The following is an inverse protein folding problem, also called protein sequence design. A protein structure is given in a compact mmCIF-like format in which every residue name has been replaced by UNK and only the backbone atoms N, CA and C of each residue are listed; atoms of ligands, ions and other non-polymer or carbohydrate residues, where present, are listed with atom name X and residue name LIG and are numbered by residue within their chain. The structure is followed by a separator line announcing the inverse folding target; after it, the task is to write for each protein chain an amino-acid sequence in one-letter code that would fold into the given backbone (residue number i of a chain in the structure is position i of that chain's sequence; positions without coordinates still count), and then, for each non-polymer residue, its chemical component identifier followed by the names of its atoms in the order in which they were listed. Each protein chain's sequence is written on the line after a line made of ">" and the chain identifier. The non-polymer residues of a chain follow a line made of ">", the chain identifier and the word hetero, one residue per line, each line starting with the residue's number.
data_IF_011982562285
#
_entry.id   IF_011982562285
#
_cell.length_a   1.000
_cell.length_b   1.000
_cell.length_c   1.000
_cell.angle_alpha   90.00
_cell.angle_beta   90.00
_cell.angle_gamma   90.00
#
_symmetry.space_group_name_H-M   'P 1'
#
loop_
_entity.id
_entity.type
_entity.pdbx_description
1 polymer ?
#
# COMPACT_ATOMS: atom_id res chain seq x y z
N UNK A 1 12.68 -22.78 -1.34
CA UNK A 1 11.50 -23.50 -1.69
C UNK A 1 11.82 -24.98 -2.85
N UNK A 2 13.10 -25.17 -2.64
CA UNK A 2 13.70 -25.66 -4.17
C UNK A 2 13.14 -27.20 -3.46
N UNK A 3 12.67 -28.30 -2.25
CA UNK A 3 12.12 -29.28 -1.90
C UNK A 3 10.82 -29.78 -2.19
N UNK A 4 10.89 -30.58 -3.58
CA UNK A 4 10.00 -31.37 -3.85
C UNK A 4 8.78 -31.75 -2.62
N UNK A 5 8.93 -32.00 -1.55
CA UNK A 5 8.30 -32.17 -0.79
C UNK A 5 7.19 -30.80 0.19
N UNK A 6 7.74 -29.89 0.01
CA UNK A 6 7.34 -28.68 0.32
C UNK A 6 6.58 -27.77 -0.93
N UNK A 7 6.51 -28.58 -2.21
CA UNK A 7 5.88 -28.65 -3.17
C UNK A 7 4.27 -28.55 -3.12
N UNK A 8 4.83 -29.70 -2.66
CA UNK A 8 3.27 -30.92 -1.92
C UNK A 8 2.22 -30.22 -1.19
N UNK A 9 3.24 -29.32 0.13
CA UNK A 9 1.96 -28.26 0.63
C UNK A 9 1.27 -27.31 0.27
N UNK A 10 2.06 -26.96 -1.23
CA UNK A 10 1.15 -25.66 -1.70
C UNK A 10 0.04 -26.34 -2.90
N UNK A 11 0.55 -27.53 -2.94
CA UNK A 11 -0.60 -27.94 -4.07
C UNK A 11 -2.23 -28.64 -2.86
N UNK A 12 -2.11 -29.10 -1.24
CA UNK A 12 -2.65 -28.56 -0.64
C UNK A 12 -4.02 -27.90 -0.36
N UNK A 13 -3.73 -26.74 -0.57
CA UNK A 13 -4.01 -25.35 -0.52
C UNK A 13 -5.11 -25.09 -1.68
N UNK A 14 -5.88 -25.00 -1.09
CA UNK A 14 -6.92 -24.65 -2.45
C UNK A 14 -7.17 -23.03 -2.59
N UNK A 15 -7.90 -22.55 -3.59
CA UNK A 15 -7.81 -21.16 -4.15
C UNK A 15 -9.21 -20.74 -3.20
N UNK A 16 -9.00 -19.42 -2.68
CA UNK A 16 -10.26 -19.21 -1.81
C UNK A 16 -11.15 -18.37 -2.72
N UNK A 17 -12.55 -18.72 -2.23
CA UNK A 17 -13.77 -18.48 -2.86
C UNK A 17 -14.29 -17.16 -3.16
N UNK A 18 -14.50 -16.36 -3.92
CA UNK A 18 -14.95 -14.93 -3.96
C UNK A 18 -14.14 -14.16 -3.82
N UNK A 19 -12.77 -14.24 -4.12
CA UNK A 19 -11.58 -13.36 -4.41
C UNK A 19 -11.52 -13.01 -5.96
N UNK A 20 -11.24 -12.15 -6.46
CA UNK A 20 -11.30 -11.16 -7.78
C UNK A 20 -9.95 -10.66 -7.82
N UNK A 21 -10.07 -11.13 -9.10
CA UNK A 21 -8.71 -10.25 -10.41
C UNK A 21 -8.00 -8.82 -9.20
N UNK A 22 -7.10 -8.88 -9.03
CA UNK A 22 -6.76 -6.99 -8.69
C UNK A 22 -6.61 -6.04 -9.70
N UNK A 23 -7.90 -5.13 -9.57
CA UNK A 23 -7.19 -4.00 -10.66
C UNK A 23 -6.68 -2.47 -9.76
N UNK A 24 -5.95 -1.89 -10.87
CA UNK A 24 -6.00 -0.30 -10.25
C UNK A 24 -5.10 -0.07 -8.42
N UNK A 25 -3.75 -1.55 -8.60
CA UNK A 25 -3.73 -1.30 -6.86
C UNK A 25 -2.45 0.08 -6.88
N UNK A 26 -1.68 0.07 -8.05
CA UNK A 26 -1.01 1.38 -8.06
C UNK A 26 -1.40 2.60 -8.16
N UNK A 27 -2.93 3.20 -8.71
CA UNK A 27 -3.27 4.18 -9.15
C UNK A 27 -3.95 5.12 -7.93
N UNK A 28 -3.28 6.07 -7.85
CA UNK A 28 -2.95 6.99 -6.37
C UNK A 28 -4.89 7.31 -6.15
N UNK A 29 -5.35 7.64 -7.73
CA UNK A 29 -7.04 7.90 -7.31
C UNK A 29 -7.59 6.76 -6.60
N UNK A 30 -7.17 5.84 -6.55
CA UNK A 30 -8.36 4.92 -5.96
C UNK A 30 -7.96 4.96 -4.44
N UNK A 31 -7.14 5.57 -3.91
CA UNK A 31 -6.59 5.97 -2.40
C UNK A 31 -8.00 6.67 -1.66
N UNK A 32 -9.17 5.95 -0.90
CA UNK A 32 -9.88 7.35 -0.32
C UNK A 32 -10.12 6.65 0.64
N UNK A 33 -11.66 6.76 1.62
CA UNK A 33 -11.90 6.68 2.94
C UNK A 33 -13.56 6.44 2.73
N UNK A 34 -13.61 5.90 1.63
CA UNK A 34 -15.03 5.50 1.12
C UNK A 34 -15.66 4.34 2.14
N UNK A 35 -14.46 3.63 1.90
CA UNK A 35 -15.12 2.36 3.29
C UNK A 35 -15.14 2.22 4.48
N UNK A 36 -14.76 3.67 5.00
CA UNK A 36 -14.99 3.52 6.52
C UNK A 36 -16.07 5.07 7.11
N UNK A 37 -16.85 4.43 5.87
CA UNK A 37 -18.18 5.85 5.97
C UNK A 37 -19.17 5.20 7.37
N UNK A 38 -18.82 4.22 8.58
CA UNK A 38 -19.52 4.66 9.61
C UNK A 38 -18.76 4.99 10.78
N UNK A 39 -17.55 5.96 10.51
CA UNK A 39 -16.75 6.27 11.23
C UNK A 39 -16.33 7.41 11.27
N UNK A 40 -16.71 8.49 9.87
CA UNK A 40 -16.63 9.74 9.39
C UNK A 40 -15.43 10.69 9.88
N UNK A 41 -16.05 11.16 11.23
CA UNK A 41 -14.79 11.74 12.32
C UNK A 41 -13.87 11.11 12.78
N UNK A 42 -13.84 9.89 13.05
CA UNK A 42 -12.55 9.11 13.82
C UNK A 42 -11.64 8.95 12.86
N UNK A 43 -11.76 8.44 12.18
CA UNK A 43 -10.67 8.53 10.53
C UNK A 43 -10.71 9.09 9.24
N UNK A 44 -10.90 10.34 9.41
CA UNK A 44 -11.04 11.40 8.55
C UNK A 44 -9.48 11.67 7.97
N UNK A 45 -8.35 11.23 6.93
CA UNK A 45 -7.36 11.46 6.58
C UNK A 45 -6.59 10.28 6.75
N UNK A 46 -7.43 9.24 7.06
CA UNK A 46 -6.90 7.87 6.72
C UNK A 46 -7.31 7.51 5.61
N UNK A 47 -6.14 7.22 4.12
CA UNK A 47 -6.35 6.83 2.95
C UNK A 47 -6.11 5.29 3.27
N UNK A 48 -7.42 4.34 2.38
CA UNK A 48 -7.12 3.33 1.88
C UNK A 48 -6.45 2.77 1.34
N UNK A 49 -5.29 1.97 1.06
CA UNK A 49 -4.70 1.29 -0.26
C UNK A 49 -5.64 0.62 -1.19
N UNK A 50 -5.88 0.66 -1.93
CA UNK A 50 -6.54 -0.26 -3.26
C UNK A 50 -6.27 -1.63 -2.81
N UNK A 51 -5.15 -1.81 -2.87
CA UNK A 51 -4.57 -3.05 -2.39
C UNK A 51 -5.50 -3.71 -0.93
N UNK A 52 -5.63 -2.94 0.14
CA UNK A 52 -5.87 -3.57 1.30
C UNK A 52 -7.52 -3.19 0.81
N UNK A 53 -8.05 -2.29 -0.20
CA UNK A 53 -9.65 -2.74 -0.35
C UNK A 53 -10.05 -3.83 -0.66
N UNK A 54 -9.17 -4.43 -1.21
CA UNK A 54 -9.08 -5.46 -2.63
C UNK A 54 -8.70 -6.58 -1.85
N UNK A 55 -8.26 -6.70 -0.50
CA UNK A 55 -7.40 -7.62 0.14
C UNK A 55 -8.36 -9.45 -0.32
N UNK A 56 -7.83 -10.17 -0.50
CA UNK A 56 -8.27 -11.39 -0.56
C UNK A 56 -8.12 -12.00 0.46
N UNK A 57 -9.75 -12.17 1.10
CA UNK A 57 -10.02 -13.22 2.38
C UNK A 57 -10.94 -14.16 1.74
N UNK A 58 -10.90 -15.58 3.10
CA UNK A 58 -11.35 -16.54 2.07
C UNK A 58 -13.11 -16.50 3.29
N UNK A 59 -14.17 -17.44 2.83
CA UNK A 59 -15.15 -17.46 2.51
C UNK A 59 -15.58 -17.01 4.41
N UNK A 60 -14.91 -17.47 5.34
CA UNK A 60 -14.96 -16.79 6.49
C UNK A 60 -15.57 -15.42 6.85
N UNK A 61 -15.54 -14.28 5.71
CA UNK A 61 -15.50 -13.08 5.72
C UNK A 61 -17.40 -12.94 5.78
N UNK A 62 -17.77 -14.08 4.84
CA UNK A 62 -18.88 -13.33 3.98
C UNK A 62 -20.02 -14.44 4.03
N UNK A 63 -20.18 -14.53 5.34
CA UNK A 63 -21.58 -15.16 6.88
C UNK A 63 -21.00 -16.13 7.83
N UNK A 64 -22.07 -16.92 8.19
CA UNK A 64 -21.63 -17.98 9.61
C UNK A 64 -21.29 -19.12 8.86
N UNK A 65 -19.87 -18.88 8.31
CA UNK A 65 -18.52 -20.05 8.62
C UNK A 65 -18.78 -20.68 9.67
N UNK A 66 -19.44 -21.62 9.94
CA UNK A 66 -19.69 -22.79 11.24
C UNK A 66 -18.35 -23.39 11.27
N UNK A 67 -17.50 -22.49 11.44
CA UNK A 67 -16.22 -23.32 11.55
C UNK A 67 -16.25 -23.75 13.03
N UNK A 68 -16.16 -25.21 13.19
CA UNK A 68 -15.96 -26.38 14.01
C UNK A 68 -15.00 -26.48 14.74
N UNK A 69 -13.88 -25.84 14.61
CA UNK A 69 -12.32 -25.75 15.03
C UNK A 69 -11.32 -24.93 14.79
N UNK A 70 -10.12 -24.74 15.00
CA UNK A 70 -9.30 -23.92 15.06
C UNK A 70 -8.15 -24.36 13.64
N UNK A 71 -8.38 -25.88 13.09
CA UNK A 71 -8.05 -26.33 12.35
C UNK A 71 -8.56 -25.79 10.80
N UNK A 72 -10.05 -25.76 10.87
CA UNK A 72 -10.73 -25.18 9.81
C UNK A 72 -10.35 -23.55 9.63
N UNK A 73 -10.83 -23.22 10.63
CA UNK A 73 -10.19 -21.43 10.87
C UNK A 73 -8.72 -21.25 10.18
N UNK A 74 -7.65 -22.32 10.56
CA UNK A 74 -6.31 -21.97 9.79
C UNK A 74 -6.42 -22.05 8.17
N UNK A 75 -7.24 -23.30 7.99
CA UNK A 75 -7.38 -23.64 6.71
C UNK A 75 -7.82 -22.51 5.06
N UNK A 76 -9.06 -21.79 6.34
CA UNK A 76 -9.65 -20.77 5.55
C UNK A 76 -8.73 -19.70 5.19
N UNK A 77 -7.54 -19.13 6.41
CA UNK A 77 -6.69 -18.30 6.29
C UNK A 77 -5.56 -18.43 5.55
N UNK A 78 -5.43 -19.75 5.02
CA UNK A 78 -4.41 -19.83 4.23
C UNK A 78 -5.28 -19.86 2.73
N UNK A 79 -6.27 -20.56 2.24
CA UNK A 79 -6.81 -20.54 1.23
C UNK A 79 -6.96 -18.80 0.69
N UNK A 80 -7.30 -18.26 1.90
CA UNK A 80 -7.26 -16.81 1.47
C UNK A 80 -5.79 -16.12 0.90
N UNK A 81 -4.56 -16.08 2.10
CA UNK A 81 -3.55 -15.57 1.88
C UNK A 81 -2.79 -16.50 0.48
N UNK A 82 -2.90 -17.72 0.06
CA UNK A 82 -2.62 -18.22 -1.00
C UNK A 82 -3.45 -17.47 -2.34
N UNK A 83 -4.46 -17.18 -2.19
CA UNK A 83 -5.03 -16.49 -3.43
C UNK A 83 -4.37 -15.20 -3.38
N UNK A 84 -4.44 -14.28 -2.36
CA UNK A 84 -3.82 -13.10 -2.07
C UNK A 84 -2.03 -13.16 -2.95
N UNK A 85 -1.47 -13.75 -2.84
CA UNK A 85 -0.36 -14.41 -3.12
C UNK A 85 -0.52 -14.12 -4.66
N UNK A 86 -1.36 -15.22 -5.16
CA UNK A 86 -1.57 -15.69 -6.48
C UNK A 86 -2.00 -14.13 -7.35
N UNK A 87 -3.34 -13.39 -6.91
CA UNK A 87 -3.53 -12.26 -7.45
C UNK A 87 -3.26 -10.95 -7.51
N UNK A 88 -2.01 -10.74 -6.58
CA UNK A 88 -0.81 -10.14 -6.62
C UNK A 88 0.38 -10.04 -7.87
N UNK A 89 0.41 -11.36 -7.53
CA UNK A 89 1.74 -11.91 -8.26
C UNK A 89 1.03 -11.68 -9.73
N UNK A 90 -0.02 -12.28 -9.88
CA UNK A 90 -0.55 -11.92 -11.40
C UNK A 90 -0.37 -10.49 -12.02
N UNK A 91 -0.87 -9.43 -10.92
CA UNK A 91 -1.15 -8.11 -11.60
C UNK A 91 0.64 -7.56 -11.74
N UNK A 92 0.98 -7.85 -10.79
CA UNK A 92 2.43 -7.71 -11.66
C UNK A 92 3.20 -8.31 -12.22
N UNK A 93 2.55 -9.64 -12.80
CA UNK A 93 3.11 -10.03 -13.73
C UNK A 93 3.07 -9.47 -15.20
N UNK A 94 1.51 -9.13 -15.13
CA UNK A 94 0.81 -8.17 -16.60
C UNK A 94 2.00 -7.20 -16.76
N UNK A 95 2.53 -7.28 -18.43
CA UNK A 95 2.85 -6.25 -18.66
C UNK A 95 2.59 -4.52 -19.27
N UNK A 96 3.37 -3.90 -18.10
CA UNK A 96 2.51 -2.73 -18.06
C UNK A 96 3.20 -1.78 -18.93
N UNK A 97 4.26 -2.01 -19.96
CA UNK A 97 4.71 -0.69 -20.63
C UNK A 97 6.24 -1.82 -20.68
N UNK A 98 7.36 -0.33 -20.43
CA UNK A 98 8.53 -0.54 -20.42
C UNK A 98 9.23 -0.77 -18.82
N UNK A 99 8.52 -1.19 -17.47
CA UNK A 99 9.26 -1.76 -16.09
C UNK A 99 9.82 -2.76 -16.82
N UNK A 100 10.97 -2.93 -16.12
CA UNK A 100 11.40 -4.05 -15.76
C UNK A 100 11.46 -5.17 -14.83
N UNK A 101 11.78 -6.29 -15.27
CA UNK A 101 11.12 -7.93 -14.64
C UNK A 101 11.43 -7.53 -13.43
N UNK A 102 12.52 -7.53 -12.81
CA UNK A 102 13.36 -6.68 -11.45
C UNK A 102 12.47 -5.74 -10.35
N UNK A 103 12.07 -4.97 -11.43
CA UNK A 103 10.94 -3.56 -10.23
C UNK A 103 9.97 -4.38 -10.31
N UNK A 104 9.07 -5.05 -11.16
CA UNK A 104 7.99 -5.86 -11.16
C UNK A 104 7.42 -7.01 -10.00
N UNK A 105 8.65 -7.32 -10.06
CA UNK A 105 9.17 -8.05 -8.57
C UNK A 105 9.00 -7.73 -7.42
N UNK A 106 10.12 -6.57 -7.37
CA UNK A 106 10.04 -5.72 -6.18
C UNK A 106 8.66 -5.27 -6.03
N UNK A 107 8.27 -4.47 -6.76
CA UNK A 107 6.31 -4.15 -6.38
C UNK A 107 5.53 -5.69 -5.69
N UNK A 108 5.54 -6.60 -6.61
CA UNK A 108 4.62 -7.54 -5.90
C UNK A 108 5.29 -8.27 -4.45
N UNK A 109 6.29 -8.19 -4.00
CA UNK A 109 6.77 -8.46 -3.20
C UNK A 109 6.41 -7.52 -1.83
N UNK A 110 6.79 -6.08 -2.14
CA UNK A 110 6.03 -4.95 -0.91
C UNK A 110 4.83 -5.29 -1.46
N UNK A 111 3.77 -5.54 -2.40
CA UNK A 111 2.51 -5.44 -1.92
C UNK A 111 2.15 -6.94 -1.11
N UNK A 112 3.22 -7.99 -1.37
CA UNK A 112 2.00 -9.41 -0.38
C UNK A 112 3.11 -8.70 1.56
N UNK A 113 4.42 -7.99 1.22
CA UNK A 113 4.24 -7.75 2.88
C UNK A 113 3.58 -7.09 3.08
N UNK A 114 2.89 -5.69 2.50
CA UNK A 114 1.90 -4.72 3.50
C UNK A 114 0.47 -6.16 3.48
N UNK A 115 0.14 -6.63 2.54
CA UNK A 115 -1.20 -7.60 2.90
C UNK A 115 -1.21 -8.85 4.20
N UNK A 116 0.69 -9.24 3.95
CA UNK A 116 0.85 -10.03 5.11
C UNK A 116 0.40 -9.36 6.35
N UNK A 117 1.00 -8.06 6.47
CA UNK A 117 0.34 -7.25 7.84
C UNK A 117 -0.61 -6.56 8.29
N UNK A 118 -1.16 -6.40 6.67
CA UNK A 118 -3.04 -6.26 7.00
C UNK A 118 -3.71 -7.51 7.30
N UNK A 119 -3.23 -8.75 7.06
CA UNK A 119 -3.78 -10.19 7.74
C UNK A 119 -3.29 -10.13 9.31
N UNK A 120 -2.43 -9.99 9.55
CA UNK A 120 -1.83 -10.03 11.13
C UNK A 120 -2.67 -9.08 11.90
N UNK A 121 -2.83 -7.69 11.71
CA UNK A 121 -4.38 -6.76 11.91
C UNK A 121 -5.63 -7.38 12.17
N UNK A 122 -6.18 -7.48 10.74
CA UNK A 122 -7.14 -8.09 11.30
C UNK A 122 -7.40 -9.58 11.82
N UNK A 123 -6.11 -10.55 11.93
CA UNK A 123 -6.49 -11.16 13.15
C UNK A 123 -6.52 -11.18 14.51
N UNK A 124 -5.75 -10.35 14.45
CA UNK A 124 -5.62 -9.86 16.09
C UNK A 124 -6.78 -8.47 16.10
N UNK A 125 -7.47 -8.43 15.15
CA UNK A 125 -8.59 -7.39 15.24
C UNK A 125 -8.28 -5.52 15.75
N UNK A 126 -6.74 -5.57 15.20
CA UNK A 126 -6.40 -4.05 15.37
C UNK A 126 -6.27 -3.52 13.61
N UNK A 127 -6.90 -4.06 12.84
CA UNK A 127 -7.12 -3.44 11.61
C UNK A 127 -8.00 -2.12 11.63
N UNK A 128 -7.62 -0.89 11.22
CA UNK A 128 -8.24 0.23 10.77
C UNK A 128 -9.70 0.04 10.37
N UNK A 129 -9.77 -0.72 9.16
CA UNK A 129 -10.99 -0.60 8.52
C UNK A 129 -12.01 -1.42 9.56
N UNK A 130 -12.78 -0.79 9.44
CA UNK A 130 -13.74 -1.66 11.34
C UNK A 130 -14.91 -2.10 10.23
N UNK A 131 -15.00 -2.46 9.03
CA UNK A 131 -15.99 -2.82 8.29
C UNK A 131 -16.46 -4.32 9.17
N UNK A 132 -18.00 -4.70 9.49
CA UNK A 132 -18.59 -5.59 9.77
C UNK A 132 -17.83 -7.19 9.21
N UNK A 133 -17.64 -7.06 8.18
CA UNK A 133 -16.92 -8.39 7.69
C UNK A 133 -15.64 -8.98 8.25
N UNK A 134 -14.82 -7.71 8.65
CA UNK A 134 -13.13 -8.15 9.07
C UNK A 134 -13.31 -8.35 10.33
N UNK A 135 -13.87 -7.31 11.45
CA UNK A 135 -14.30 -7.49 12.74
C UNK A 135 -15.12 -8.42 13.29
N UNK A 136 -15.52 -9.74 12.43
CA UNK A 136 -15.96 -10.59 13.24
C UNK A 136 -14.70 -11.54 13.01
N UNK A 137 -13.79 -11.62 12.70
CA UNK A 137 -12.68 -12.32 11.70
C UNK A 137 -11.81 -12.47 13.67
N UNK A 138 -11.36 -11.31 14.52
CA UNK A 138 -11.21 -11.69 15.66
C UNK A 138 -11.90 -12.39 16.58
N UNK A 139 -13.30 -12.15 16.46
CA UNK A 139 -14.57 -12.31 17.25
C UNK A 139 -14.96 -14.12 16.93
N UNK A 140 -14.02 -14.74 15.87
CA UNK A 140 -14.25 -16.22 15.41
C UNK A 140 -13.33 -16.97 15.76
N UNK A 141 -12.07 -16.45 15.83
CA UNK A 141 -10.91 -16.53 16.36
C UNK A 141 -11.09 -17.04 17.64
N UNK A 142 -11.74 -15.93 18.69
CA UNK A 142 -11.64 -15.71 20.26
C UNK A 142 -12.87 -16.78 21.17
N UNK A 143 -13.69 -17.47 19.83
CA UNK A 143 -14.61 -17.95 20.44
C UNK A 143 -13.96 -19.92 20.25
N UNK A 144 -13.33 -19.77 19.17
CA UNK A 144 -12.96 -20.88 18.96
C UNK A 144 -11.86 -21.59 20.03
N UNK A 145 -11.09 -20.06 20.50
CA UNK A 145 -9.87 -20.76 21.17
C UNK A 145 -10.71 -20.81 22.51
N UNK A 146 -11.60 -20.06 22.74
CA UNK A 146 -12.20 -20.36 24.13
C UNK A 146 -12.81 -21.93 24.10
N UNK A 147 -13.25 -22.41 23.26
CA UNK A 147 -13.51 -23.87 22.36
C UNK A 147 -12.74 -24.83 23.48
N UNK A 148 -11.66 -24.67 22.49
CA UNK A 148 -10.34 -26.01 22.32
C UNK A 148 -9.41 -25.50 23.37
N UNK A 149 -9.31 -24.05 23.87
CA UNK A 149 -7.65 -24.00 24.73
C UNK A 149 -8.02 -23.23 25.88
N UNK A 150 -9.56 -23.50 26.54
CA UNK A 150 -10.21 -23.04 27.64
C UNK A 150 -9.29 -21.91 27.64
N UNK A 151 -9.09 -20.45 26.76
CA UNK A 151 -9.03 -19.38 26.67
C UNK A 151 -7.09 -19.52 27.44
N UNK A 152 -6.30 -20.27 27.59
CA UNK A 152 -5.45 -20.00 27.80
C UNK A 152 -4.49 -19.60 26.57
N UNK A 153 -5.06 -19.73 25.11
CA UNK A 153 -3.93 -18.73 23.98
C UNK A 153 -5.03 -17.50 23.40
N UNK A 154 -4.12 -16.35 23.17
CA UNK A 154 -5.12 -15.47 22.49
C UNK A 154 -4.69 -15.38 21.09
N UNK A 155 -5.93 -14.39 20.47
CA UNK A 155 -5.26 -14.14 19.15
C UNK A 155 -4.23 -13.74 18.28
N UNK A 156 -3.32 -12.88 19.39
CA UNK A 156 -1.46 -12.83 19.06
C UNK A 156 -0.95 -14.17 19.34
N UNK A 157 -1.10 -14.78 20.09
CA UNK A 157 -0.47 -16.32 20.22
C UNK A 157 -1.04 -17.26 19.07
N UNK A 158 -2.11 -16.98 18.34
CA UNK A 158 -2.54 -17.93 17.34
C UNK A 158 -1.90 -17.34 15.95
N UNK A 159 -1.79 -16.10 15.94
CA UNK A 159 -0.75 -15.41 15.10
C UNK A 159 0.47 -15.91 14.87
N UNK A 160 1.28 -15.85 16.27
CA UNK A 160 2.83 -16.01 16.67
C UNK A 160 3.39 -17.59 15.70
N UNK A 161 2.10 -18.03 16.10
CA UNK A 161 1.82 -19.90 15.84
C UNK A 161 2.04 -19.60 14.51
N UNK A 162 1.21 -19.62 13.65
CA UNK A 162 0.62 -19.95 12.45
C UNK A 162 0.91 -18.55 11.52
N UNK A 163 1.46 -17.40 11.61
CA UNK A 163 2.20 -16.74 10.79
C UNK A 163 3.34 -16.72 9.03
N UNK A 164 4.25 -18.06 9.72
CA UNK A 164 4.99 -18.99 8.79
C UNK A 164 4.37 -19.47 7.91
N UNK A 165 3.25 -19.99 8.09
CA UNK A 165 2.39 -20.90 7.57
C UNK A 165 1.44 -19.76 6.43
N UNK A 166 1.17 -18.58 7.05
CA UNK A 166 0.21 -17.31 5.72
C UNK A 166 1.67 -16.46 5.19
N UNK A 167 2.70 -16.76 5.64
CA UNK A 167 3.71 -15.87 4.76
C UNK A 167 4.31 -17.12 3.28
N UNK A 168 4.17 -18.69 3.53
CA UNK A 168 4.52 -19.69 2.62
C UNK A 168 3.15 -19.55 1.87
N UNK A 169 1.82 -19.46 2.24
CA UNK A 169 0.62 -19.98 1.69
C UNK A 169 0.91 -18.78 0.35
N UNK A 170 1.21 -17.61 1.12
CA UNK A 170 1.57 -16.39 0.18
C UNK A 170 2.34 -16.44 -1.42
N UNK A 171 4.05 -17.12 -0.84
CA UNK A 171 4.08 -17.17 -1.72
C UNK A 171 3.99 -18.78 -2.37
N UNK A 172 3.62 -19.89 -2.17
CA UNK A 172 2.82 -20.49 -2.71
C UNK A 172 1.81 -20.16 -3.82
N UNK A 173 0.90 -19.10 -3.63
CA UNK A 173 0.19 -18.37 -4.88
C UNK A 173 1.18 -17.57 -5.26
N UNK A 174 1.68 -17.02 -5.34
CA UNK A 174 2.59 -15.53 -5.94
C UNK A 174 3.55 -17.09 -7.32
N UNK A 175 3.86 -18.04 -6.51
CA UNK A 175 4.20 -19.06 -7.78
C UNK A 175 3.22 -19.72 -8.69
N UNK A 176 1.98 -20.06 -8.28
CA UNK A 176 0.92 -20.50 -8.92
C UNK A 176 0.43 -18.99 -10.04
N UNK A 177 0.95 -17.55 -9.58
CA UNK A 177 0.73 -17.19 -10.61
C UNK A 177 1.76 -17.13 -11.95
N UNK A 178 2.57 -18.16 -12.12
CA UNK A 178 3.09 -18.06 -13.34
C UNK A 178 4.75 -17.90 -12.97
N UNK A 179 5.30 -17.34 -11.50
CA UNK A 179 6.68 -16.74 -10.53
C UNK A 179 7.12 -18.17 -10.18
N UNK A 180 7.52 -19.39 -11.08
CA UNK A 180 7.80 -20.42 -10.33
C UNK A 180 9.08 -20.58 -9.66
N UNK A 181 9.76 -19.41 -10.09
CA UNK A 181 11.16 -19.07 -9.38
C UNK A 181 11.00 -17.41 -7.66
N UNK A 182 11.57 -18.36 -7.10
CA UNK A 182 10.96 -17.41 -5.50
C UNK A 182 12.72 -17.15 -5.35
N UNK A 183 12.93 -15.76 -5.06
CA UNK A 183 14.38 -15.65 -4.55
C UNK A 183 14.23 -16.50 -3.22
N UNK A 184 15.27 -16.97 -2.64
CA UNK A 184 15.82 -17.52 -1.16
C UNK A 184 15.20 -16.12 -0.08
N UNK A 185 15.58 -14.81 -0.59
CA UNK A 185 15.41 -13.94 0.31
C UNK A 185 13.92 -13.54 0.77
N UNK A 186 13.30 -14.28 0.19
CA UNK A 186 11.40 -13.63 0.13
C UNK A 186 10.91 -15.11 1.12
N UNK A 187 11.76 -15.86 1.38
CA UNK A 187 11.73 -17.04 2.55
C UNK A 187 11.68 -16.55 3.87
N UNK A 188 12.58 -15.36 4.28
CA UNK A 188 12.48 -14.42 5.06
C UNK A 188 11.04 -14.29 5.52
N UNK A 189 9.98 -14.47 6.85
CA UNK A 189 9.00 -13.74 7.07
C UNK A 189 9.27 -12.29 7.02
N UNK A 190 8.04 -11.88 6.58
CA UNK A 190 8.44 -10.68 7.14
C UNK A 190 8.30 -9.97 8.37
N UNK A 191 9.28 -9.11 8.94
CA UNK A 191 9.22 -8.82 10.24
C UNK A 191 7.78 -8.57 10.34
N UNK A 192 7.63 -9.06 11.96
CA UNK A 192 6.38 -8.43 12.91
C UNK A 192 6.38 -6.80 12.81
N UNK A 193 6.48 -6.09 11.67
CA UNK A 193 7.03 -4.39 12.09
C UNK A 193 6.50 -4.15 12.67
N UNK A 194 6.46 -3.61 14.05
CA UNK A 194 5.26 -2.80 15.21
C UNK A 194 4.81 -1.40 15.02
N UNK A 195 5.37 -1.42 13.79
CA UNK A 195 4.97 0.10 12.83
C UNK A 195 3.23 -0.21 12.44
N UNK A 196 2.61 1.09 13.22
CA UNK A 196 1.18 1.28 13.21
C UNK A 196 0.57 1.17 11.89
N UNK A 197 -0.66 0.13 11.23
CA UNK A 197 -0.99 0.37 10.66
C UNK A 197 -0.99 1.31 9.49
N UNK A 198 -1.50 2.59 10.33
CA UNK A 198 -1.86 3.66 9.51
C UNK A 198 -0.31 4.37 9.00
N UNK A 199 0.77 3.94 9.95
CA UNK A 199 2.03 3.82 9.09
C UNK A 199 2.80 3.30 7.90
N UNK A 200 2.11 2.34 8.08
CA UNK A 200 2.31 1.56 6.77
C UNK A 200 2.00 1.80 5.43
N UNK A 201 0.54 2.34 5.75
CA UNK A 201 -0.44 2.40 4.42
C UNK A 201 0.21 4.14 4.15
N UNK A 202 1.06 4.87 5.19
CA UNK A 202 1.26 6.06 4.47
C UNK A 202 2.55 5.82 3.89
N UNK A 203 3.67 4.79 4.54
CA UNK A 203 4.68 4.42 3.51
C UNK A 203 4.25 3.80 1.93
N UNK A 204 3.24 2.80 1.80
CA UNK A 204 2.78 2.61 0.64
C UNK A 204 2.44 3.86 -0.30
N UNK A 205 1.87 4.56 0.40
CA UNK A 205 1.28 5.74 -0.24
C UNK A 205 2.63 6.60 -0.85
N UNK A 206 3.47 6.83 0.08
CA UNK A 206 4.66 7.80 -0.47
C UNK A 206 5.58 7.08 -1.25
N UNK A 207 5.44 5.65 -0.88
CA UNK A 207 6.45 4.86 -2.34
C UNK A 207 5.72 4.86 -3.70
N UNK A 208 4.12 5.08 -3.80
CA UNK A 208 3.68 5.26 -5.28
C UNK A 208 3.70 6.28 -5.38
N UNK A 209 3.69 7.72 -4.96
CA UNK A 209 4.09 9.34 -5.15
C UNK A 209 4.91 9.39 -5.62
N UNK A 210 5.85 8.88 -4.78
CA UNK A 210 7.61 8.95 -5.15
C UNK A 210 7.77 8.83 -6.69
N UNK A 211 7.24 7.35 -6.83
CA UNK A 211 7.52 6.76 -7.94
C UNK A 211 6.95 7.57 -9.18
N UNK A 212 4.91 8.41 -9.04
CA UNK A 212 4.69 8.97 -9.80
C UNK A 212 5.30 9.83 -10.07
N UNK A 213 5.64 10.55 -9.20
CA UNK A 213 6.41 12.31 -9.19
C UNK A 213 7.53 12.17 -10.16
N UNK A 214 8.52 11.14 -9.70
CA UNK A 214 9.55 11.42 -10.68
C UNK A 214 9.24 11.16 -12.33
N UNK A 215 8.36 10.54 -12.45
CA UNK A 215 7.75 10.18 -13.87
C UNK A 215 7.25 11.41 -14.58
N UNK A 216 6.44 12.48 -13.44
CA UNK A 216 5.73 13.63 -13.99
C UNK A 216 7.10 14.70 -14.13
N UNK A 217 7.88 15.03 -13.47
CA UNK A 217 9.52 15.69 -13.44
C UNK A 217 10.13 15.06 -14.21
N UNK A 218 10.52 13.93 -14.95
CA UNK A 218 11.00 13.32 -16.06
C UNK A 218 10.11 13.90 -17.38
N UNK A 219 9.49 14.00 -17.43
CA UNK A 219 8.65 14.08 -18.42
C UNK A 219 8.65 15.74 -18.88
N UNK A 220 8.49 16.60 -17.86
CA UNK A 220 8.50 17.78 -18.04
C UNK A 220 9.60 18.03 -18.46
N UNK A 221 11.02 17.82 -17.73
CA UNK A 221 12.23 17.95 -18.17
C UNK A 221 12.77 17.89 -19.45
N UNK A 222 11.96 16.41 -20.20
CA UNK A 222 12.19 16.04 -21.40
C UNK A 222 11.67 17.34 -22.02
N UNK A 223 10.39 17.09 -22.50
CA UNK A 223 9.74 17.84 -23.14
C UNK A 223 9.63 19.92 -23.44
N UNK A 224 10.40 20.06 -22.14
CA UNK A 224 10.45 21.71 -21.41
C UNK A 224 11.82 22.08 -21.93
N UNK A 225 13.11 20.93 -22.11
CA UNK A 225 14.35 21.06 -21.87
C UNK A 225 14.65 22.23 -23.28
N UNK A 226 14.16 22.58 -24.19
CA UNK A 226 15.08 23.77 -25.26
C UNK A 226 13.51 24.86 -25.18
N UNK A 227 12.71 24.58 -24.50
CA UNK A 227 12.14 25.99 -24.26
C UNK A 227 12.76 26.99 -22.95
N UNK A 228 12.94 28.38 -23.27
CA UNK A 228 13.83 28.97 -22.31
C UNK A 228 12.64 30.38 -22.11
N UNK A 229 11.35 30.97 -22.42
CA UNK A 229 10.85 31.56 -22.19
C UNK A 229 9.46 31.17 -23.50
N UNK A 230 8.38 30.92 -22.61
CA UNK A 230 6.67 30.49 -23.13
C UNK A 230 5.85 31.60 -23.47
N UNK A 231 6.29 33.39 -23.04
CA UNK A 231 5.60 34.08 -23.49
C UNK A 231 6.27 35.07 -25.25
N UNK A 232 7.57 34.41 -25.28
CA UNK A 232 8.04 35.00 -26.88
C UNK A 232 7.68 33.45 -27.65
N UNK A 233 7.24 32.76 -27.10
CA UNK A 233 6.87 31.69 -28.39
C UNK A 233 5.67 30.78 -27.97
N UNK A 234 4.75 31.31 -27.88
CA UNK A 234 3.43 30.53 -28.06
C UNK A 234 3.08 29.26 -28.43
N UNK A 235 4.09 29.59 -29.86
CA UNK A 235 3.48 28.48 -30.65
C UNK A 235 4.65 26.88 -30.90
N UNK A 236 5.92 27.80 -30.18
CA UNK A 236 6.63 26.95 -29.85
C UNK A 236 6.88 25.98 -28.59
N UNK A 237 5.90 26.44 -27.74
CA UNK A 237 5.98 26.17 -26.36
C UNK A 237 4.69 25.40 -26.56
N UNK A 238 3.74 25.77 -27.06
CA UNK A 238 2.49 24.34 -27.52
C UNK A 238 3.00 23.41 -28.27
N UNK A 239 3.50 23.45 -29.42
CA UNK A 239 4.16 22.68 -30.24
C UNK A 239 4.77 21.59 -29.40
N UNK A 240 6.14 21.78 -28.50
CA UNK A 240 6.90 21.42 -27.84
C UNK A 240 6.18 20.54 -26.96
N UNK A 241 4.95 20.27 -26.74
CA UNK A 241 4.08 19.68 -25.74
C UNK A 241 4.27 19.57 -24.25
N UNK A 242 5.26 20.64 -23.85
CA UNK A 242 5.81 21.30 -22.62
C UNK A 242 4.62 21.59 -21.61
N UNK A 243 4.10 22.68 -22.50
CA UNK A 243 2.93 23.18 -21.77
C UNK A 243 1.85 22.26 -21.15
N UNK A 244 1.58 21.38 -22.05
CA UNK A 244 0.38 19.96 -21.48
C UNK A 244 1.32 19.09 -20.55
N UNK A 245 2.74 19.03 -20.48
CA UNK A 245 3.07 18.57 -19.34
C UNK A 245 3.38 19.03 -18.34
N UNK A 246 3.30 20.29 -18.41
CA UNK A 246 3.11 20.88 -17.21
C UNK A 246 1.96 20.86 -16.48
N UNK A 247 0.74 21.07 -16.86
CA UNK A 247 -0.29 21.35 -16.86
C UNK A 247 -0.99 19.50 -16.44
N UNK A 248 -0.29 18.48 -16.50
CA UNK A 248 -0.82 17.38 -16.21
C UNK A 248 0.39 17.24 -14.93
N UNK A 249 1.09 18.05 -14.50
CA UNK A 249 2.51 17.96 -13.67
C UNK A 249 1.53 18.50 -12.51
N UNK A 250 0.62 19.54 -12.61
CA UNK A 250 0.04 20.37 -11.95
C UNK A 250 -1.35 20.22 -11.23
N UNK A 251 -1.64 19.33 -12.49
CA UNK A 251 -3.22 18.57 -12.09
C UNK A 251 -3.02 17.36 -11.04
N UNK A 252 -2.33 16.74 -11.72
CA UNK A 252 -1.46 15.34 -10.58
C UNK A 252 -1.09 16.64 -9.20
N UNK A 253 -0.32 17.47 -8.83
CA UNK A 253 0.18 17.28 -7.84
C UNK A 253 -1.20 18.04 -6.70
N UNK A 254 -1.84 18.59 -7.55
CA UNK A 254 -3.35 19.10 -6.81
C UNK A 254 -4.00 18.19 -5.89
N UNK A 255 -4.39 17.05 -7.14
CA UNK A 255 -4.85 15.51 -6.41
C UNK A 255 -3.70 15.16 -5.23
N UNK A 256 -2.82 14.89 -5.63
CA UNK A 256 -1.89 14.31 -4.26
C UNK A 256 -1.77 15.21 -3.04
N UNK A 257 -1.87 16.66 -3.62
CA UNK A 257 -1.54 17.38 -2.54
C UNK A 257 -2.53 18.04 -1.53
N UNK A 258 -4.08 17.50 -1.92
CA UNK A 258 -5.02 17.38 -0.93
C UNK A 258 -5.05 15.61 0.01
N UNK A 259 -4.30 14.85 -0.95
CA UNK A 259 -4.38 13.32 -0.15
C UNK A 259 -3.42 14.08 1.00
N UNK A 260 -2.52 14.32 0.99
CA UNK A 260 -0.98 14.65 1.39
C UNK A 260 -1.73 15.19 2.48
N UNK A 261 -2.33 16.57 2.57
CA UNK A 261 -2.93 17.33 3.68
C UNK A 261 -3.81 16.66 4.50
N UNK A 262 -4.74 16.06 3.77
CA UNK A 262 -5.47 14.88 4.66
C UNK A 262 -4.36 14.27 5.89
N UNK A 263 -3.34 13.28 5.18
CA UNK A 263 -2.84 12.33 5.89
C UNK A 263 -1.79 12.87 6.97
N UNK A 264 -1.59 14.14 6.41
CA UNK A 264 -0.50 14.88 7.59
C UNK A 264 -1.10 15.48 8.57
N UNK A 265 -2.51 15.78 8.76
CA UNK A 265 -3.41 16.59 9.35
C UNK A 265 -3.77 15.10 10.67
N UNK A 266 -4.11 14.11 10.10
CA UNK A 266 -3.82 12.62 10.53
C UNK A 266 -3.24 12.19 11.28
N UNK A 267 -1.60 12.17 10.97
CA UNK A 267 -0.49 11.86 11.97
C UNK A 267 -0.48 12.63 12.48
N UNK A 268 -0.48 13.87 12.32
CA UNK A 268 -0.20 15.28 13.66
C UNK A 268 -1.47 14.64 15.09
N UNK A 269 -3.02 14.52 14.50
CA UNK A 269 -3.53 14.02 15.27
C UNK A 269 -3.83 12.96 16.29
N UNK A 270 -3.16 11.76 15.46
CA UNK A 270 -2.44 10.15 16.03
C UNK A 270 -1.66 10.35 17.19
N UNK A 271 -0.43 11.30 16.80
CA UNK A 271 0.47 11.58 17.63
C UNK A 271 -0.17 12.41 19.32
N UNK A 272 -0.97 12.99 19.12
CA UNK A 272 -1.46 13.41 20.23
C UNK A 272 -3.07 13.20 21.04
N UNK A 273 -3.39 11.65 20.05
CA UNK A 273 -4.79 11.46 20.57
C UNK A 273 -4.37 10.44 21.57
N UNK A 274 -4.79 9.91 22.93
CA UNK A 274 -4.49 9.01 24.16
C UNK A 274 -4.62 7.73 23.04
N UNK A 275 -5.40 7.41 22.46
CA UNK A 275 -5.83 5.87 22.15
C UNK A 275 -4.95 5.28 21.15
N UNK A 276 -3.98 6.45 20.75
CA UNK A 276 -2.34 6.24 19.86
C UNK A 276 -1.33 6.31 20.21
N UNK A 277 -1.29 7.23 21.17
CA UNK A 277 -0.39 7.99 22.58
C UNK A 277 0.75 6.71 22.42
N UNK A 278 0.56 5.62 22.86
CA UNK A 278 1.41 4.52 23.09
C UNK A 278 2.01 3.75 21.85
N UNK A 279 1.05 3.45 20.87
CA UNK A 279 1.42 3.07 19.56
C UNK A 279 2.45 4.12 18.79
N UNK A 280 1.89 5.54 19.19
CA UNK A 280 2.76 6.33 18.25
C UNK A 280 3.86 6.93 19.49
N UNK A 281 4.68 6.36 20.65
CA UNK A 281 5.60 6.32 21.93
C UNK A 281 6.92 6.84 21.27
N UNK A 282 7.03 5.85 20.46
CA UNK A 282 8.63 5.26 19.55
C UNK A 282 8.68 6.47 18.41
N UNK A 283 7.47 7.29 17.75
CA UNK A 283 7.49 7.91 17.10
C UNK A 283 8.36 9.48 17.00
N UNK A 284 9.19 9.76 16.70
CA UNK A 284 10.09 10.93 17.01
C UNK A 284 9.52 12.08 16.33
N UNK A 285 9.56 11.75 14.94
CA UNK A 285 9.31 12.79 13.80
C UNK A 285 8.34 13.52 13.65
N UNK A 286 8.40 14.84 13.98
CA UNK A 286 6.70 15.86 14.38
C UNK A 286 6.01 15.64 13.46
N UNK A 287 6.58 15.97 12.13
CA UNK A 287 5.36 15.59 11.09
C UNK A 287 5.40 14.33 10.32
N UNK A 288 4.52 13.80 9.06
CA UNK A 288 4.21 12.53 8.00
C UNK A 288 5.77 12.76 7.47
N UNK A 289 5.93 14.39 6.50
CA UNK A 289 7.69 14.40 5.58
C UNK A 289 8.41 13.95 6.45
N UNK A 290 8.90 14.05 7.58
CA UNK A 290 9.79 13.92 8.40
C UNK A 290 9.79 12.38 8.87
N UNK A 291 8.78 11.70 9.39
CA UNK A 291 8.70 10.41 9.19
C UNK A 291 9.28 9.47 8.08
N UNK A 292 8.43 9.87 6.87
CA UNK A 292 8.67 9.04 5.72
C UNK A 292 10.57 9.47 5.14
N UNK A 293 10.73 10.26 5.30
CA UNK A 293 12.37 10.65 5.21
C UNK A 293 13.11 9.58 5.96
N UNK A 294 12.57 9.68 7.42
CA UNK A 294 13.56 8.79 8.30
C UNK A 294 13.10 7.33 7.90
N UNK A 295 11.66 7.00 7.86
CA UNK A 295 11.22 5.62 7.64
C UNK A 295 11.04 5.00 6.38
N UNK A 296 11.23 5.56 5.54
CA UNK A 296 10.72 4.89 4.14
C UNK A 296 11.88 5.03 3.02
N UNK A 297 12.88 4.56 3.09
CA UNK A 297 13.76 4.65 1.96
C UNK A 297 13.48 4.66 0.50
N UNK A 298 12.09 4.02 0.35
CA UNK A 298 11.60 4.12 -1.11
C UNK A 298 11.20 5.06 -1.34
N UNK A 299 11.05 6.14 -0.82
CA UNK A 299 9.90 7.53 -0.57
C UNK A 299 11.31 8.36 -0.80
N UNK A 300 12.24 8.63 -1.56
CA UNK A 300 13.38 9.73 -1.52
C UNK A 300 12.54 10.75 -1.96
N UNK A 301 11.29 11.26 -2.11
CA UNK A 301 10.63 12.50 -2.55
C UNK A 301 10.41 13.22 -1.77
N UNK A 302 10.27 14.56 -1.16
CA UNK A 302 9.14 15.38 -0.49
C UNK A 302 8.02 15.49 -1.51
N UNK A 303 6.77 15.93 -0.51
CA UNK A 303 5.25 15.63 0.23
C UNK A 303 5.04 17.23 0.26
N UNK A 304 5.70 18.56 0.76
CA UNK A 304 5.07 19.77 0.78
C UNK A 304 5.00 20.98 -0.34
N UNK A 305 6.16 20.33 -1.18
CA UNK A 305 6.73 21.23 -2.80
C UNK A 305 5.47 20.82 -3.58
N UNK A 306 4.22 19.63 -3.40
CA UNK A 306 3.03 19.26 -4.56
C UNK A 306 2.13 20.79 -3.98
N UNK A 307 2.15 21.15 -2.97
CA UNK A 307 0.92 22.81 -3.24
C UNK A 307 1.64 24.02 -3.63
N UNK A 308 2.94 23.75 -3.71
CA UNK A 308 3.72 24.91 -4.17
C UNK A 308 3.25 25.05 -5.73
N UNK A 309 3.67 24.09 -6.71
CA UNK A 309 3.29 23.58 -8.00
C UNK A 309 1.90 24.28 -8.37
N UNK A 310 1.11 24.26 -7.47
CA UNK A 310 -0.32 24.25 -7.56
C UNK A 310 -0.94 25.82 -7.53
N UNK A 311 0.32 26.62 -7.02
CA UNK A 311 -0.45 27.95 -7.05
C UNK A 311 -0.55 28.54 -8.13
N UNK A 312 0.00 28.29 -9.56
CA UNK A 312 0.03 29.64 -10.83
C UNK A 312 -1.54 28.66 -11.19
N UNK A 313 -2.33 29.21 -11.30
CA UNK A 313 -4.01 29.21 -12.71
C UNK A 313 -3.34 29.40 -13.69
N UNK A 314 -2.60 30.35 -14.44
CA UNK A 314 -1.89 30.65 -15.24
C UNK A 314 -0.35 29.83 -15.74
N UNK A 315 0.18 29.74 -16.37
CA UNK A 315 1.02 29.54 -17.16
C UNK A 315 2.23 30.38 -17.65
N UNK A 316 2.10 31.52 -17.14
CA UNK A 316 3.01 32.52 -17.59
C UNK A 316 4.28 32.02 -17.31
N UNK A 317 5.48 33.18 -17.96
CA UNK A 317 6.64 32.86 -17.86
C UNK A 317 6.97 32.57 -16.25
N UNK A 318 6.82 33.23 -15.36
CA UNK A 318 7.23 33.17 -14.04
C UNK A 318 6.82 31.77 -13.51
N UNK A 319 5.83 31.23 -13.64
CA UNK A 319 4.87 30.07 -13.36
C UNK A 319 5.90 28.83 -13.89
N UNK A 320 6.39 28.95 -15.25
CA UNK A 320 6.97 28.07 -15.79
C UNK A 320 8.26 27.86 -15.40
N UNK A 321 9.71 29.03 -15.77
CA UNK A 321 10.56 29.00 -14.86
C UNK A 321 11.26 28.23 -13.53
N UNK A 322 9.64 28.73 -12.08
CA UNK A 322 9.89 28.25 -10.94
C UNK A 322 9.51 26.42 -11.19
N UNK A 323 8.46 26.09 -11.71
CA UNK A 323 8.35 24.70 -11.91
C UNK A 323 9.75 24.16 -12.64
N UNK A 324 10.07 24.97 -13.56
CA UNK A 324 11.53 24.01 -14.17
C UNK A 324 12.44 23.66 -13.18
N UNK A 325 12.54 24.98 -12.03
CA UNK A 325 13.81 24.91 -10.98
C UNK A 325 13.08 23.30 -10.41
N UNK A 326 12.05 23.64 -10.01
CA UNK A 326 11.02 22.44 -9.06
C UNK A 326 11.56 21.07 -9.41
N UNK A 327 11.44 21.09 -10.66
CA UNK A 327 11.56 19.31 -11.39
C UNK A 327 12.74 18.89 -11.23
N UNK A 328 13.86 20.22 -11.42
CA UNK A 328 15.46 19.86 -11.78
C UNK A 328 15.64 19.43 -10.23
N UNK A 329 15.41 20.01 -8.77
CA UNK A 329 15.91 19.39 -7.71
C UNK A 329 15.73 17.98 -7.31
N UNK A 330 16.86 17.46 -7.11
CA UNK A 330 17.15 15.54 -7.15
C UNK A 330 15.92 14.68 -5.98
N UNK A 331 15.33 14.05 -6.10
CA UNK A 331 14.46 13.38 -5.44
C UNK A 331 14.91 13.67 -3.44
N UNK A 332 16.08 13.35 -3.35
CA UNK A 332 16.68 13.03 -2.17
C UNK A 332 17.34 14.35 -1.46
N UNK A 333 16.71 15.16 -1.89
CA UNK A 333 17.06 17.15 -2.02
C UNK A 333 15.96 17.65 -1.34
N UNK A 334 14.78 17.27 -2.21
CA UNK A 334 13.48 17.67 -1.64
C UNK A 334 13.11 17.68 -0.27
#
# INVERSE_FOLDING_TARGET
>A
FDDKSKMKVCDLIGDAIGCKHKTNLEELDEWNDMDMRGTYNKHKGVLIPPRRRQLCFSRIVRGPANLRNLNEFKEEILKGAQSEGKFLGNYYNEDKGKEKKEDRKEKALEAMKNSFYDYEDIIKGTDMLTNIEFKDIKIKLDKLLTKETNNTKKAEDWWETNKKSIWNAMLCGYKKSGNKIIDPSWCKIPTTEKTPQFLRWIKEWGTNVCIEKEKYKKNVKSECSNVTNIDLDPQASESTKCIPEIRKYQEWSRKRSIQWDAISERYKKYKRMDEFKNTFKNIKESDANEYLKEHCSKCPCGFNDMKEITKYTNIGNEAFKQIKEQVDIPAELE
#
